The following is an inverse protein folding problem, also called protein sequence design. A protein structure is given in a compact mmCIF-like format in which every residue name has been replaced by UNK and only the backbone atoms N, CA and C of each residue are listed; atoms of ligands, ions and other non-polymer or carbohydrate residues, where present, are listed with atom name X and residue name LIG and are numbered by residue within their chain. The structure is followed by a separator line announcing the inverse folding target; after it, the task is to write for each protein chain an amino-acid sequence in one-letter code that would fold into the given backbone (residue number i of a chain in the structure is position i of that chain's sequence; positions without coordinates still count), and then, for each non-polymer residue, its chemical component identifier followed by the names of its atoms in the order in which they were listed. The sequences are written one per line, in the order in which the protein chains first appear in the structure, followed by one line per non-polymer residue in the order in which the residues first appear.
data_IF_436696716845
#
_entry.id   IF_436696716845
#
_cell.length_a   1.000
_cell.length_b   1.000
_cell.length_c   1.000
_cell.angle_alpha   90.00
_cell.angle_beta   90.00
_cell.angle_gamma   90.00
#
_symmetry.space_group_name_H-M   'P 1'
#
loop_
_entity.id
_entity.type
_entity.pdbx_description
1 polymer ?
#
# COMPACT_ATOMS: atom_id res chain seq x y z
N UNK A 1 8.03 31.31 2.55
CA UNK A 1 6.77 30.18 3.36
C UNK A 1 6.05 29.60 2.26
N UNK A 2 5.56 30.25 1.20
CA UNK A 2 4.39 29.53 0.39
C UNK A 2 5.03 27.97 0.27
N UNK A 3 6.09 27.31 -0.33
CA UNK A 3 6.56 26.37 -0.86
C UNK A 3 6.83 25.18 0.27
N UNK A 4 7.48 25.88 1.74
CA UNK A 4 7.35 24.79 2.67
C UNK A 4 5.95 24.42 3.01
N UNK A 5 5.35 25.16 3.32
CA UNK A 5 3.43 24.96 3.33
C UNK A 5 3.34 23.49 2.56
N UNK A 6 3.72 23.90 0.93
CA UNK A 6 3.07 23.02 0.20
C UNK A 6 3.63 21.86 0.35
N UNK A 7 4.81 21.67 0.83
CA UNK A 7 5.80 20.47 1.09
C UNK A 7 5.43 19.64 1.96
N UNK A 8 5.59 20.58 3.08
CA UNK A 8 4.58 20.10 4.48
C UNK A 8 3.37 19.22 4.24
N UNK A 9 2.60 19.71 3.65
CA UNK A 9 0.83 19.66 2.82
C UNK A 9 0.74 18.09 2.38
N UNK A 10 2.08 18.42 1.47
CA UNK A 10 1.89 16.97 0.81
C UNK A 10 2.75 15.90 1.27
N UNK A 11 3.31 16.27 2.14
CA UNK A 11 3.94 15.08 3.40
C UNK A 11 2.51 14.48 4.49
N UNK A 12 2.18 15.44 5.23
CA UNK A 12 0.97 15.21 6.01
C UNK A 12 0.17 14.37 5.35
N UNK A 13 -0.15 14.61 4.17
CA UNK A 13 -1.42 14.07 3.15
C UNK A 13 -0.97 12.50 3.01
N UNK A 14 0.44 11.93 2.62
CA UNK A 14 1.21 11.19 2.57
C UNK A 14 0.95 10.18 3.39
N UNK A 15 1.27 10.69 4.31
CA UNK A 15 1.45 9.89 5.68
C UNK A 15 -0.52 9.54 6.36
N UNK A 16 -0.80 10.32 6.21
CA UNK A 16 -2.32 10.07 6.47
C UNK A 16 -2.72 8.81 5.66
N UNK A 17 -2.77 8.96 3.98
CA UNK A 17 -2.91 7.89 3.46
C UNK A 17 -2.51 6.91 3.62
N UNK A 18 -1.08 6.67 3.43
CA UNK A 18 -0.44 5.53 4.33
C UNK A 18 -0.23 4.86 5.29
N UNK A 19 -1.18 5.49 6.15
CA UNK A 19 -1.60 4.34 7.56
C UNK A 19 -2.75 3.88 7.28
N UNK A 20 -3.84 5.21 6.50
CA UNK A 20 -4.85 3.79 6.47
C UNK A 20 -5.02 2.89 5.32
N UNK A 21 -3.97 3.27 4.57
CA UNK A 21 -3.93 2.05 3.68
C UNK A 21 -3.53 1.15 4.08
N UNK A 22 -2.25 0.92 5.30
CA UNK A 22 -1.49 0.35 5.65
C UNK A 22 -2.40 -0.52 6.88
N UNK A 23 -3.05 -0.46 7.63
CA UNK A 23 -4.17 -0.34 8.46
C UNK A 23 -5.31 -1.48 7.92
N UNK A 24 -6.13 -0.51 6.60
CA UNK A 24 -7.15 -1.68 5.76
C UNK A 24 -6.13 -2.82 5.07
N UNK A 25 -5.05 -2.66 4.24
CA UNK A 25 -4.23 -3.36 3.76
C UNK A 25 -4.03 -4.76 4.82
N UNK A 26 -3.25 -4.55 5.73
CA UNK A 26 -2.80 -5.17 6.78
C UNK A 26 -4.75 -6.43 7.08
N UNK A 27 -5.51 -5.97 7.14
CA UNK A 27 -7.10 -6.40 7.84
C UNK A 27 -7.36 -7.46 6.57
N UNK A 28 -7.34 -6.70 5.44
CA UNK A 28 -7.45 -7.40 3.83
C UNK A 28 -6.76 -8.83 4.08
N UNK A 29 -5.50 -8.23 4.00
CA UNK A 29 -4.46 -9.14 3.96
C UNK A 29 -4.54 -10.45 5.18
N UNK A 30 -4.80 -10.30 6.25
CA UNK A 30 -5.25 -10.97 7.39
C UNK A 30 -6.20 -12.35 7.07
N UNK A 31 -7.28 -11.68 6.07
CA UNK A 31 -8.39 -12.78 5.77
C UNK A 31 -8.43 -13.13 3.84
N UNK A 32 -7.27 -12.88 3.85
CA UNK A 32 -6.68 -13.16 2.41
C UNK A 32 -6.51 -14.75 2.45
N UNK A 33 -6.49 -15.56 3.09
CA UNK A 33 -6.27 -16.95 2.88
C UNK A 33 -7.07 -17.61 2.87
N UNK A 34 -8.41 -16.82 3.60
CA UNK A 34 -9.84 -17.81 4.02
C UNK A 34 -10.65 -16.89 2.63
N UNK A 35 -10.38 -15.84 1.97
CA UNK A 35 -11.49 -15.23 1.41
C UNK A 35 -10.23 -14.64 0.02
N UNK A 36 -10.90 -15.23 -1.09
CA UNK A 36 -10.24 -14.17 -2.57
C UNK A 36 -10.83 -12.82 -2.41
N UNK A 37 -11.32 -12.66 -2.53
CA UNK A 37 -11.90 -11.20 -2.34
C UNK A 37 -11.12 -10.28 -1.58
N UNK A 38 -11.08 -10.41 -0.20
CA UNK A 38 -10.17 -9.52 0.89
C UNK A 38 -8.52 -10.30 0.14
N UNK A 39 -7.74 -11.12 -0.03
CA UNK A 39 -6.65 -10.55 -1.02
C UNK A 39 -6.76 -9.84 -2.38
N UNK A 40 -8.01 -10.12 -3.05
CA UNK A 40 -8.02 -9.27 -4.12
C UNK A 40 -7.83 -7.63 -3.74
N UNK A 41 -8.62 -7.26 -3.08
CA UNK A 41 -8.72 -6.03 -1.79
C UNK A 41 -7.16 -5.70 -1.54
N UNK A 42 -6.65 -6.18 -0.62
CA UNK A 42 -5.06 -6.42 -0.41
C UNK A 42 -4.17 -6.39 -1.22
N UNK A 43 -4.45 -6.68 -2.57
CA UNK A 43 -3.29 -6.17 -3.63
C UNK A 43 -4.26 -5.04 -4.26
N UNK A 44 -5.21 -4.75 -4.34
CA UNK A 44 -5.71 -3.66 -5.01
C UNK A 44 -4.79 -2.73 -4.02
N UNK A 45 -5.02 -2.52 -2.66
CA UNK A 45 -4.52 -1.41 -1.82
C UNK A 45 -2.56 -1.13 -1.81
N UNK A 46 -1.89 -2.97 -1.97
CA UNK A 46 -0.70 -2.72 -2.48
C UNK A 46 -0.18 -1.95 -3.18
N UNK A 47 -1.36 -1.72 -4.55
CA UNK A 47 -1.03 -1.27 -5.44
C UNK A 47 -1.09 0.57 -5.46
N UNK A 48 -1.68 0.86 -4.97
CA UNK A 48 -2.29 2.41 -4.41
C UNK A 48 -1.11 2.46 -3.66
N UNK A 49 -1.12 1.92 -2.53
CA UNK A 49 0.88 1.98 -1.60
C UNK A 49 1.99 2.39 -2.60
N UNK A 50 2.36 1.22 -3.72
CA UNK A 50 3.26 1.11 -4.69
C UNK A 50 2.66 3.03 -5.51
N UNK A 51 1.56 3.51 -5.68
CA UNK A 51 1.82 4.80 -6.49
C UNK A 51 2.31 5.81 -5.93
N UNK A 52 1.54 5.85 -4.35
CA UNK A 52 1.86 6.52 -3.36
C UNK A 52 3.63 7.12 -3.45
N UNK A 53 3.87 5.48 -2.97
CA UNK A 53 5.36 5.90 -2.16
C UNK A 53 6.16 6.32 -3.58
N UNK A 54 5.72 5.78 -4.83
CA UNK A 54 6.84 6.62 -5.82
C UNK A 54 6.49 7.93 -6.20
N UNK A 55 5.42 8.40 -5.72
CA UNK A 55 5.25 9.95 -5.89
C UNK A 55 5.45 10.63 -4.95
N UNK A 56 5.72 10.40 -3.85
CA UNK A 56 6.90 11.04 -2.79
C UNK A 56 8.12 10.59 -2.84
N UNK A 57 8.53 9.64 -3.47
CA UNK A 57 9.92 9.13 -3.33
C UNK A 57 10.15 8.58 -2.15
N UNK A 58 9.46 7.76 -1.63
CA UNK A 58 9.82 7.29 -0.68
C UNK A 58 10.14 5.53 -0.91
N UNK A 59 11.56 5.51 -0.58
CA UNK A 59 11.67 3.80 -0.97
C UNK A 59 11.50 2.58 -0.14
N UNK A 60 11.69 3.35 1.06
CA UNK A 60 11.29 2.31 2.41
C UNK A 60 9.91 1.69 2.08
N UNK A 61 8.76 2.68 1.72
CA UNK A 61 7.31 2.83 1.18
C UNK A 61 7.13 1.74 0.14
N UNK A 62 8.06 2.23 -0.49
CA UNK A 62 7.88 1.25 -1.91
C UNK A 62 7.84 0.01 -2.11
N UNK A 63 9.55 -0.39 -1.46
CA UNK A 63 10.04 -1.71 -1.08
C UNK A 63 8.64 -2.50 -0.07
N UNK A 64 7.96 -1.91 0.92
CA UNK A 64 7.10 -2.33 1.59
C UNK A 64 5.80 -2.98 0.93
N UNK A 65 5.34 -2.39 0.07
CA UNK A 65 4.25 -2.27 -0.71
C UNK A 65 4.33 -3.35 -1.77
N UNK A 66 5.73 -3.45 -2.32
CA UNK A 66 5.95 -4.34 -3.62
C UNK A 66 5.91 -5.71 -2.33
N UNK A 67 6.26 -5.58 -1.23
CA UNK A 67 6.16 -7.24 -0.47
C UNK A 67 4.87 -7.14 -0.13
N UNK A 68 4.15 -6.53 0.38
CA UNK A 68 2.76 -6.98 0.82
C UNK A 68 1.97 -7.02 -0.46
N UNK A 69 2.37 -6.73 -1.85
CA UNK A 69 1.71 -7.12 -3.28
C UNK A 69 2.13 -8.43 -3.77
N UNK A 70 2.89 -8.81 -3.41
CA UNK A 70 4.05 -10.50 -3.36
C UNK A 70 2.46 -11.45 -3.06
N UNK A 71 2.78 -10.84 -1.09
CA UNK A 71 1.61 -11.36 -0.74
C UNK A 71 0.41 -12.05 -0.79
N UNK A 72 -0.45 -10.63 -1.28
CA UNK A 72 -1.34 -10.64 -2.09
C UNK A 72 -1.53 -11.95 -2.85
N UNK A 73 -0.50 -11.84 -3.68
CA UNK A 73 -0.70 -12.61 -5.29
C UNK A 73 -0.38 -14.19 -4.38
N UNK A 74 0.43 -14.71 -3.39
CA UNK A 74 0.59 -16.04 -2.78
C UNK A 74 -0.92 -16.51 -2.13
N UNK A 75 -1.74 -15.61 -1.51
CA UNK A 75 -2.76 -15.71 -0.72
C UNK A 75 -3.94 -15.80 -1.93
N UNK A 76 -3.86 -15.34 -3.22
CA UNK A 76 -4.73 -15.74 -4.34
C UNK A 76 -4.12 -17.04 -5.27
N UNK A 77 -2.73 -17.80 -4.81
CA UNK A 77 -2.57 -18.39 -4.97
C UNK A 77 -2.10 -18.38 -6.16
N UNK A 78 -1.23 -17.43 -6.83
CA UNK A 78 -0.75 -16.85 -8.05
C UNK A 78 0.78 -16.57 -7.61
N UNK A 79 1.58 -17.88 -8.25
CA UNK A 79 2.68 -17.71 -7.88
C UNK A 79 4.07 -17.15 -9.06
N UNK A 80 3.28 -17.28 -10.32
CA UNK A 80 4.03 -16.59 -11.35
C UNK A 80 4.15 -15.36 -11.43
N UNK A 81 3.43 -14.29 -10.39
CA UNK A 81 3.50 -12.97 -10.71
C UNK A 81 4.47 -12.07 -9.53
#
# INVERSE_FOLDING_TARGET
ASIQLNVLTKRVRYESSWAWLSTLGGGHSCLGEESTRHAKDAEAISKNQICLSTEVGDPNALVKSYLFLSLSYLQQKRYDE
#
